data_IF_315470872519
#
_entry.id   IF_315470872519
#
_cell.length_a   1.000
_cell.length_b   1.000
_cell.length_c   1.000
_cell.angle_alpha   90.00
_cell.angle_beta   90.00
_cell.angle_gamma   90.00
#
_symmetry.space_group_name_H-M   'P 1'
#
loop_
_entity.id
_entity.type
_entity.pdbx_description
1 polymer ?
#
# COMPACT_ATOMS: atom_id res chain seq x y z
N UNK A 1 31.27 32.58 -48.36
CA UNK A 1 31.13 31.09 -48.19
C UNK A 1 31.59 30.44 -46.96
N UNK A 2 30.59 30.19 -46.38
CA UNK A 2 30.15 28.97 -46.12
C UNK A 2 30.20 27.43 -46.40
N UNK A 3 29.87 26.66 -45.71
CA UNK A 3 30.92 25.10 -45.52
C UNK A 3 31.59 25.17 -44.19
N UNK A 4 31.53 25.09 -42.87
CA UNK A 4 30.72 23.64 -42.50
C UNK A 4 30.21 24.30 -40.76
N UNK A 5 28.91 24.02 -41.34
CA UNK A 5 28.06 23.66 -40.12
C UNK A 5 28.25 21.83 -40.01
N UNK A 6 27.93 21.65 -38.55
CA UNK A 6 28.09 20.01 -38.41
C UNK A 6 29.07 19.98 -37.79
N UNK A 7 29.29 19.12 -36.59
CA UNK A 7 28.76 18.47 -35.27
C UNK A 7 29.46 18.87 -34.21
N UNK A 8 28.94 19.47 -33.36
CA UNK A 8 28.62 19.65 -32.22
C UNK A 8 27.52 20.08 -31.65
N UNK A 9 26.30 19.24 -31.81
CA UNK A 9 25.20 18.95 -31.31
C UNK A 9 25.24 18.60 -29.53
N UNK A 10 26.12 19.37 -29.03
CA UNK A 10 26.14 18.90 -27.27
C UNK A 10 24.76 18.46 -26.74
N UNK A 11 24.19 17.30 -27.05
CA UNK A 11 23.63 16.69 -26.06
C UNK A 11 23.36 17.02 -24.59
N UNK A 12 22.80 18.40 -24.31
CA UNK A 12 21.60 18.74 -23.35
C UNK A 12 21.07 18.03 -23.39
N UNK A 13 20.75 16.65 -23.74
CA UNK A 13 20.01 15.68 -22.76
C UNK A 13 20.02 16.18 -21.16
N UNK A 14 19.69 17.28 -20.69
CA UNK A 14 18.85 17.25 -19.26
C UNK A 14 18.17 16.09 -19.19
N UNK A 15 18.35 15.10 -18.51
CA UNK A 15 17.99 14.41 -18.24
C UNK A 15 16.90 14.94 -16.93
N UNK A 16 16.12 15.75 -17.75
CA UNK A 16 14.48 15.73 -16.74
C UNK A 16 14.31 14.31 -15.92
N UNK A 17 14.60 14.61 -14.34
CA UNK A 17 14.01 13.74 -13.68
C UNK A 17 12.58 13.84 -13.91
N UNK A 18 11.98 13.21 -14.80
CA UNK A 18 10.45 12.97 -14.65
C UNK A 18 10.34 12.07 -12.85
N UNK A 19 9.90 13.24 -12.00
CA UNK A 19 9.71 12.99 -10.97
C UNK A 19 8.24 12.64 -11.61
N UNK A 20 7.99 11.37 -11.78
CA UNK A 20 6.48 10.91 -11.92
C UNK A 20 5.83 11.38 -11.10
N UNK A 21 5.42 12.83 -11.09
CA UNK A 21 3.96 13.04 -10.52
C UNK A 21 2.67 11.72 -10.58
N UNK A 22 3.08 10.77 -9.61
CA UNK A 22 1.85 9.90 -9.39
C UNK A 22 0.53 10.55 -9.57
N UNK A 23 0.32 10.80 -10.61
CA UNK A 23 -1.23 12.14 -10.75
C UNK A 23 -2.33 10.75 -10.54
N UNK A 24 -2.49 10.53 -9.09
CA UNK A 24 -3.37 9.63 -8.78
C UNK A 24 -4.54 11.29 -8.24
N UNK A 25 -4.74 12.19 -9.53
CA UNK A 25 -6.03 13.05 -9.20
C UNK A 25 -7.44 12.03 -9.19
N UNK A 26 -7.92 12.46 -7.77
CA UNK A 26 -9.31 11.70 -7.72
C UNK A 26 -9.48 10.33 -6.80
N UNK A 27 -7.85 10.62 -6.10
CA UNK A 27 -8.16 9.25 -4.97
C UNK A 27 -8.49 10.08 -3.76
N UNK A 28 -9.01 8.55 -2.83
CA UNK A 28 -9.50 9.39 -1.15
C UNK A 28 -8.39 9.33 -0.54
N UNK A 29 -7.65 9.85 0.45
CA UNK A 29 -6.68 9.75 0.97
C UNK A 29 -7.37 9.87 2.20
N UNK A 30 -6.87 8.44 3.00
CA UNK A 30 -6.81 8.35 4.40
C UNK A 30 -5.36 8.22 4.85
N UNK A 31 -5.58 8.70 6.67
CA UNK A 31 -4.30 8.83 7.48
C UNK A 31 -4.12 8.01 8.71
N UNK A 32 -3.32 7.16 9.20
CA UNK A 32 -3.79 5.92 10.41
C UNK A 32 -2.32 6.07 10.91
N UNK A 33 -2.62 7.44 12.23
CA UNK A 33 -0.92 7.10 13.01
C UNK A 33 -0.76 5.83 13.58
N UNK A 34 0.57 5.71 13.92
CA UNK A 34 1.30 4.44 14.33
C UNK A 34 2.21 5.01 15.42
N UNK A 35 2.72 4.18 15.98
CA UNK A 35 3.56 4.62 16.96
C UNK A 35 5.04 2.85 16.99
N UNK A 36 6.09 3.26 16.27
CA UNK A 36 7.01 2.53 15.97
C UNK A 36 8.27 2.93 17.10
N UNK A 37 8.96 4.12 17.25
CA UNK A 37 9.98 4.52 18.16
C UNK A 37 9.62 5.17 19.46
N UNK A 38 8.17 6.45 18.92
CA UNK A 38 8.04 7.64 19.97
C UNK A 38 6.28 7.27 19.45
N UNK A 39 5.62 8.11 20.30
CA UNK A 39 4.55 7.79 19.75
C UNK A 39 4.19 8.73 18.34
N UNK A 40 3.55 8.10 17.98
CA UNK A 40 2.73 9.17 16.16
C UNK A 40 3.94 9.60 15.96
N UNK A 41 4.77 8.87 15.80
CA UNK A 41 5.89 9.40 14.71
C UNK A 41 6.25 8.92 13.31
N UNK A 42 5.63 7.92 12.96
CA UNK A 42 4.63 7.40 11.60
C UNK A 42 3.37 7.49 11.22
N UNK A 43 3.14 7.68 10.05
CA UNK A 43 1.88 6.90 9.86
C UNK A 43 1.56 5.96 8.39
N UNK A 44 0.67 5.41 8.38
CA UNK A 44 -0.23 5.20 7.31
C UNK A 44 -0.90 5.54 6.30
N UNK A 45 -0.40 5.72 5.13
CA UNK A 45 -1.00 6.71 4.08
C UNK A 45 -1.76 5.73 3.02
N UNK A 46 -2.99 5.60 3.40
CA UNK A 46 -4.15 4.91 2.41
C UNK A 46 -4.63 5.78 1.13
N UNK A 47 -4.21 5.27 0.15
CA UNK A 47 -5.13 5.88 -0.76
C UNK A 47 -5.81 5.06 -2.10
N UNK A 48 -7.18 5.72 -1.98
CA UNK A 48 -7.96 4.65 -2.05
C UNK A 48 -8.39 5.17 -3.17
N UNK A 49 -8.23 4.70 -4.66
CA UNK A 49 -8.75 5.28 -6.16
C UNK A 49 -9.85 4.61 -6.78
N UNK A 50 -10.45 5.14 -7.15
CA UNK A 50 -12.17 4.61 -7.71
C UNK A 50 -12.37 4.99 -9.45
N UNK A 51 -10.86 4.26 -10.23
CA UNK A 51 -10.53 4.14 -11.23
C UNK A 51 -11.61 3.08 -11.95
N UNK A 52 -11.58 2.63 -13.51
CA UNK A 52 -11.87 1.41 -13.88
C UNK A 52 -12.02 0.24 -13.33
N UNK A 53 -11.04 0.24 -11.90
CA UNK A 53 -10.41 -1.10 -11.11
C UNK A 53 -9.94 -0.21 -9.89
N UNK A 54 -11.20 -0.31 -9.20
CA UNK A 54 -11.00 0.10 -7.41
C UNK A 54 -9.30 -0.71 -6.67
N UNK A 55 -8.97 0.44 -6.31
CA UNK A 55 -7.56 -0.11 -5.67
C UNK A 55 -6.93 0.54 -4.55
N UNK A 56 -6.46 -0.12 -3.48
CA UNK A 56 -6.44 0.79 -2.24
C UNK A 56 -4.37 0.69 -2.45
N UNK A 57 -3.99 1.65 -2.18
CA UNK A 57 -2.34 1.68 -2.05
C UNK A 57 -1.94 2.33 -1.05
N UNK A 58 -1.14 1.27 -0.02
CA UNK A 58 -0.75 1.78 1.16
C UNK A 58 0.99 2.11 1.12
N UNK A 59 1.24 3.31 2.39
CA UNK A 59 2.59 3.93 2.17
C UNK A 59 2.71 3.91 3.94
N UNK A 60 3.91 3.64 4.40
CA UNK A 60 4.33 4.15 5.87
C UNK A 60 5.42 5.26 5.39
N UNK A 61 4.84 6.63 6.27
CA UNK A 61 5.49 7.48 5.80
C UNK A 61 5.90 8.24 7.68
N UNK A 62 6.81 8.38 7.89
CA UNK A 62 7.70 8.94 8.55
C UNK A 62 8.82 10.07 8.87
N UNK A 63 9.32 10.79 9.43
CA UNK A 63 10.44 11.41 9.05
C UNK A 63 10.53 11.97 7.31
N UNK A 64 12.06 11.83 6.81
CA UNK A 64 11.79 11.82 5.44
C UNK A 64 11.33 10.83 4.47
N UNK A 65 11.16 9.69 5.32
CA UNK A 65 11.04 8.42 4.26
C UNK A 65 9.62 8.14 4.26
N UNK A 66 8.97 7.98 3.33
CA UNK A 66 7.75 7.11 2.05
C UNK A 66 8.17 5.51 1.81
N UNK A 67 7.46 4.77 2.28
CA UNK A 67 7.77 3.53 1.90
C UNK A 67 6.51 2.51 1.81
N UNK A 68 6.53 1.95 0.33
CA UNK A 68 5.50 1.22 -0.31
C UNK A 68 5.35 0.34 0.59
N UNK A 69 3.94 -0.10 1.04
CA UNK A 69 3.55 -1.35 1.94
C UNK A 69 3.27 -2.21 0.93
N UNK A 70 1.86 -1.93 0.68
CA UNK A 70 1.45 -3.01 -0.64
C UNK A 70 0.00 -1.96 -1.14
N UNK A 71 0.03 -2.95 -2.59
CA UNK A 71 -1.18 -2.57 -3.49
C UNK A 71 -2.19 -3.55 -3.21
N UNK A 72 -3.76 -3.25 -2.68
CA UNK A 72 -4.42 -4.30 -2.95
C UNK A 72 -5.52 -3.68 -3.67
N UNK A 73 -5.67 -4.61 -4.81
CA UNK A 73 -6.58 -4.65 -5.68
C UNK A 73 -7.28 -6.15 -5.81
N UNK A 74 -8.35 -5.99 -5.45
CA UNK A 74 -9.48 -7.46 -5.31
C UNK A 74 -10.70 -6.95 -6.60
N UNK A 75 -10.54 -7.74 -7.99
CA UNK A 75 -11.65 -7.68 -9.12
C UNK A 75 -12.95 -8.07 -8.86
N UNK A 76 -13.09 -7.89 -7.35
CA UNK A 76 -14.30 -8.27 -7.37
C UNK A 76 -15.86 -7.64 -7.00
N UNK A 77 -16.32 -7.32 -7.98
CA UNK A 77 -17.87 -6.37 -7.95
C UNK A 77 -17.13 -4.72 -7.48
N UNK A 78 -18.70 -4.30 -7.41
CA UNK A 78 -18.73 -2.71 -7.69
C UNK A 78 -18.39 -2.04 -6.39
N UNK A 79 -17.91 -2.88 -5.59
CA UNK A 79 -17.58 -1.99 -4.03
C UNK A 79 -16.08 -1.91 -3.99
N UNK A 80 -15.72 -0.48 -3.64
CA UNK A 80 -13.76 -0.47 -3.12
C UNK A 80 -13.56 -1.22 -2.11
N UNK A 81 -12.64 -1.45 -2.71
CA UNK A 81 -11.58 -1.98 -1.47
C UNK A 81 -11.10 -0.79 -0.63
N UNK A 82 -11.12 -1.35 1.35
CA UNK A 82 -10.71 -0.45 2.16
C UNK A 82 -9.77 -1.09 3.32
N UNK A 83 -9.07 -0.35 3.63
CA UNK A 83 -7.63 -0.69 4.65
C UNK A 83 -8.43 -0.02 5.50
N UNK A 84 -9.36 -1.77 6.44
CA UNK A 84 -10.32 -0.91 7.44
C UNK A 84 -9.20 -1.01 8.95
N UNK A 85 -8.53 -2.10 8.88
CA UNK A 85 -7.17 -2.03 10.50
C UNK A 85 -6.05 -1.65 9.74
N UNK A 86 -5.31 -1.16 11.28
CA UNK A 86 -3.53 -0.99 11.05
C UNK A 86 -3.12 -1.29 12.64
N UNK A 87 -2.58 -2.33 12.90
CA UNK A 87 -1.68 -2.90 14.33
C UNK A 87 -0.36 -2.51 14.37
N UNK A 88 0.32 -2.12 15.09
CA UNK A 88 1.60 -2.28 15.16
C UNK A 88 1.65 -3.33 16.73
N UNK A 89 1.97 -4.33 16.27
CA UNK A 89 2.73 -5.32 17.51
C UNK A 89 3.90 -5.54 18.08
N UNK A 90 4.61 -5.45 19.23
CA UNK A 90 5.24 -5.18 19.86
C UNK A 90 5.53 -6.29 20.72
N UNK A 91 6.51 -6.94 20.81
CA UNK A 91 7.12 -7.67 22.29
C UNK A 91 8.53 -7.48 22.41
N UNK A 92 8.82 -7.63 23.78
CA UNK A 92 10.90 -8.01 24.10
C UNK A 92 11.25 -8.52 23.21
N UNK A 93 12.37 -8.08 22.75
CA UNK A 93 13.48 -9.06 21.69
C UNK A 93 12.74 -9.53 20.47
N UNK A 94 11.46 -8.73 20.43
CA UNK A 94 11.42 -9.65 18.61
C UNK A 94 11.45 -8.05 17.82
N UNK A 95 11.42 -8.49 16.75
CA UNK A 95 10.86 -7.54 15.92
C UNK A 95 9.30 -7.12 15.52
N UNK A 96 9.26 -5.50 15.71
CA UNK A 96 7.53 -5.01 15.38
C UNK A 96 6.81 -5.75 14.70
N UNK A 97 5.93 -6.07 14.27
CA UNK A 97 5.28 -6.36 13.55
C UNK A 97 3.70 -5.25 12.76
N UNK A 98 3.82 -4.89 11.71
CA UNK A 98 3.14 -4.53 11.26
C UNK A 98 1.82 -5.27 10.76
N UNK A 99 0.51 -4.83 11.12
CA UNK A 99 -0.84 -6.09 10.91
C UNK A 99 -1.39 -4.85 10.04
N UNK A 100 -1.87 -5.06 8.71
CA UNK A 100 -2.94 -4.29 8.02
C UNK A 100 -4.10 -5.80 7.76
N UNK A 101 -5.13 -4.48 7.46
CA UNK A 101 -6.37 -5.68 7.71
C UNK A 101 -6.72 -4.69 6.63
N UNK A 102 -7.37 -5.46 5.04
CA UNK A 102 -8.07 -5.01 4.34
C UNK A 102 -9.56 -5.69 4.08
N UNK A 103 -10.70 -5.00 3.54
CA UNK A 103 -11.34 -5.86 3.27
C UNK A 103 -12.30 -4.94 2.05
N UNK A 104 -13.43 -5.43 1.58
CA UNK A 104 -14.38 -5.53 0.18
C UNK A 104 -15.37 -5.99 0.56
N UNK A 105 -16.58 -5.50 0.03
CA UNK A 105 -17.57 -6.03 0.26
C UNK A 105 -17.61 -7.34 -1.01
N UNK A 106 -18.15 -8.40 -0.87
CA UNK A 106 -18.46 -9.30 -1.72
C UNK A 106 -20.17 -9.14 -1.95
N UNK A 107 -20.94 -9.16 -3.65
CA UNK A 107 -21.65 -8.90 -3.66
C UNK A 107 -21.54 -10.09 -5.35
N UNK A 108 -21.94 -11.06 -5.06
CA UNK A 108 -22.53 -11.87 -6.09
C UNK A 108 -23.68 -12.72 -5.88
N UNK A 109 -24.28 -13.51 -7.10
CA UNK A 109 -25.73 -13.45 -6.96
C UNK A 109 -25.59 -15.22 -5.83
N UNK A 110 -24.25 -15.84 -5.85
CA UNK A 110 -24.37 -17.29 -5.00
C UNK A 110 -23.61 -16.96 -3.50
N UNK A 111 -23.06 -15.99 -3.29
CA UNK A 111 -22.63 -16.00 -2.01
C UNK A 111 -22.19 -14.31 -1.62
N UNK A 112 -22.81 -13.64 -0.42
CA UNK A 112 -22.65 -12.29 -0.03
C UNK A 112 -22.17 -11.92 1.06
N UNK A 113 -20.69 -11.52 1.19
CA UNK A 113 -20.07 -11.12 2.58
C UNK A 113 -18.78 -9.89 2.64
N UNK A 114 -18.14 -10.10 3.29
CA UNK A 114 -17.16 -9.31 3.30
C UNK A 114 -15.95 -10.02 3.40
N UNK A 115 -15.18 -9.78 1.95
CA UNK A 115 -13.67 -10.49 1.98
C UNK A 115 -13.02 -9.88 3.06
N UNK A 116 -11.82 -10.36 3.56
CA UNK A 116 -10.96 -9.64 4.66
C UNK A 116 -9.99 -10.64 4.31
N UNK A 117 -8.50 -9.47 3.90
CA UNK A 117 -7.43 -10.16 3.84
C UNK A 117 -6.02 -9.62 4.78
N UNK A 118 -5.39 -10.65 5.25
CA UNK A 118 -4.50 -9.70 7.03
C UNK A 118 -3.15 -9.94 6.35
N UNK A 119 -2.46 -8.84 5.98
CA UNK A 119 -0.69 -8.79 5.43
C UNK A 119 0.08 -8.09 6.88
N UNK A 120 1.39 -9.37 7.16
CA UNK A 120 1.94 -8.81 8.30
C UNK A 120 3.50 -8.71 7.73
N UNK A 121 3.82 -7.84 8.20
CA UNK A 121 5.35 -6.86 7.72
C UNK A 121 6.24 -6.65 9.14
N UNK A 122 7.36 -7.65 8.97
CA UNK A 122 8.04 -7.27 9.69
C UNK A 122 9.01 -5.77 9.72
N UNK A 123 9.11 -5.32 10.52
CA UNK A 123 9.50 -4.07 11.23
C UNK A 123 11.00 -3.74 11.72
N UNK A 124 12.07 -3.34 10.28
CA UNK A 124 13.57 -3.60 10.99
C UNK A 124 13.62 -2.17 11.09
N UNK A 125 14.12 -1.59 12.24
CA UNK A 125 14.74 -0.46 12.64
C UNK A 125 15.99 -0.28 12.82
N UNK A 126 17.02 0.46 11.71
CA UNK A 126 18.45 0.04 11.76
C UNK A 126 18.21 1.85 12.14
N UNK A 127 18.95 2.69 13.27
CA UNK A 127 18.85 3.93 13.60
C UNK A 127 17.51 4.28 13.28
N UNK A 128 17.71 5.23 12.09
CA UNK A 128 16.70 6.53 11.61
C UNK A 128 15.72 5.57 10.37
N UNK A 129 16.55 4.82 10.14
CA UNK A 129 15.77 3.76 8.48
C UNK A 129 15.08 2.59 8.83
N UNK A 130 13.82 2.90 8.44
CA UNK A 130 12.96 1.84 8.20
C UNK A 130 12.58 0.93 7.60
N UNK A 131 12.61 -0.09 7.63
CA UNK A 131 12.27 -1.33 6.41
C UNK A 131 11.09 -2.20 6.87
N UNK A 132 10.35 -2.46 5.79
CA UNK A 132 9.52 -3.41 6.13
C UNK A 132 10.09 -4.65 5.26
N UNK A 133 9.64 -5.95 5.66
CA UNK A 133 9.37 -7.61 5.25
C UNK A 133 8.24 -7.95 5.58
N UNK A 134 7.72 -8.17 4.33
CA UNK A 134 6.36 -9.13 4.27
C UNK A 134 6.41 -10.83 4.32
N UNK A 135 5.91 -11.02 5.49
CA UNK A 135 5.78 -12.28 6.27
C UNK A 135 4.41 -12.80 6.41
N UNK A 136 3.65 -12.44 5.31
CA UNK A 136 2.05 -12.22 5.56
C UNK A 136 1.76 -14.18 5.49
N UNK A 137 2.74 -14.87 4.22
CA UNK A 137 2.89 -16.44 4.14
C UNK A 137 2.78 -16.95 5.42
N UNK A 138 3.36 -16.82 6.78
CA UNK A 138 3.20 -17.29 7.82
C UNK A 138 1.33 -17.35 8.08
N UNK A 139 0.85 -17.20 7.81
CA UNK A 139 -0.88 -16.80 7.75
C UNK A 139 -1.42 -18.31 6.95
N UNK A 140 -0.59 -18.30 5.88
CA UNK A 140 -0.98 -19.86 5.07
C UNK A 140 -2.82 -19.03 4.77
N UNK A 141 -3.51 -20.18 4.55
CA UNK A 141 -5.24 -20.06 3.89
C UNK A 141 -5.50 -19.15 4.95
N UNK A 142 -5.76 -18.55 6.34
CA UNK A 142 -5.66 -17.59 7.38
C UNK A 142 -5.72 -16.30 6.81
N UNK A 143 -4.98 -16.14 5.56
CA UNK A 143 -4.64 -14.91 5.19
C UNK A 143 -5.80 -13.69 4.76
N UNK A 144 -6.88 -14.48 4.28
CA UNK A 144 -8.03 -14.04 3.85
C UNK A 144 -8.89 -14.97 3.85
N UNK A 145 -10.42 -14.31 4.00
CA UNK A 145 -11.37 -15.36 4.21
C UNK A 145 -12.70 -14.58 3.73
N UNK A 146 -13.26 -15.11 3.88
CA UNK A 146 -15.39 -14.62 2.97
C UNK A 146 -15.88 -14.69 4.91
N UNK A 147 -15.88 -13.74 5.28
CA UNK A 147 -17.07 -13.64 6.45
C UNK A 147 -18.72 -13.48 5.78
N UNK A 148 -19.55 -14.54 5.80
CA UNK A 148 -20.58 -14.18 4.63
C UNK A 148 -21.68 -15.53 4.93
N UNK A 149 -22.96 -15.11 4.03
CA UNK A 149 -24.03 -16.14 4.04
C UNK A 149 -23.81 -16.88 2.47
N UNK A 150 -23.74 -17.75 2.37
CA UNK A 150 -23.91 -18.88 1.57
C UNK A 150 -25.43 -18.97 0.91
N UNK A 151 -25.98 -18.71 -0.31
CA UNK A 151 -27.42 -19.26 -0.45
C UNK A 151 -27.64 -20.79 -0.59
N UNK A 152 -27.10 -21.51 0.50
CA UNK A 152 -27.69 -22.60 1.11
C UNK A 152 -28.99 -23.01 0.66
N UNK A 153 -29.60 -23.23 -0.84
CA UNK A 153 -30.83 -23.90 -1.15
C UNK A 153 -31.80 -24.48 -0.23
#
# INVERSE_FOLDING_TARGET
MKFLLITILFLMIGCTNAKTKDTYEGCDVKYTKISLKVKDDFRIVSKSCNEENPVVINYLEGGDQKIFINKYDINIGKWLPKLEGVSVYKKDNQRPLLITLHTQVWDSPTVNGILYNVNLYEIYLTGKRVRLVDVSNILGNSQSGLEGVSDDY
#
